data_IF_831388594339
#
_entry.id   IF_831388594339
#
_cell.length_a   1.000
_cell.length_b   1.000
_cell.length_c   1.000
_cell.angle_alpha   90.00
_cell.angle_beta   90.00
_cell.angle_gamma   90.00
#
_symmetry.space_group_name_H-M   'P 1'
#
loop_
_entity.id
_entity.type
_entity.pdbx_description
1 polymer ?
#
# COMPACT_ATOMS: atom_id res chain seq x y z
N UNK A 1 27.96 -8.23 6.40
CA UNK A 1 26.86 -8.40 7.15
C UNK A 1 26.72 -7.15 7.59
N UNK A 2 27.45 -6.49 8.05
CA UNK A 2 27.39 -4.61 8.52
C UNK A 2 27.14 -3.68 7.54
N UNK A 3 27.62 -4.22 6.88
CA UNK A 3 27.92 -3.13 5.50
C UNK A 3 26.29 -3.25 4.68
N UNK A 4 26.08 -4.05 4.40
CA UNK A 4 24.39 -4.07 3.44
C UNK A 4 23.46 -2.98 5.09
N UNK A 5 23.54 -3.87 5.87
CA UNK A 5 22.65 -3.43 6.88
C UNK A 5 22.55 -1.77 7.26
N UNK A 6 23.92 -1.30 7.08
CA UNK A 6 23.93 0.26 7.34
C UNK A 6 23.18 0.71 6.34
N UNK A 7 23.91 0.42 4.67
CA UNK A 7 23.40 1.15 3.42
C UNK A 7 21.72 1.15 3.37
N UNK A 8 21.33 0.10 4.12
CA UNK A 8 19.62 -0.04 4.41
C UNK A 8 18.85 0.92 5.28
N UNK A 9 19.49 1.30 6.18
CA UNK A 9 19.02 1.88 7.34
C UNK A 9 19.80 3.59 6.46
N UNK A 10 20.72 3.38 6.08
CA UNK A 10 20.39 5.30 5.81
C UNK A 10 19.63 5.57 4.16
N UNK A 11 19.21 4.81 3.56
CA UNK A 11 18.65 4.73 2.61
C UNK A 11 16.82 4.60 3.33
N UNK A 12 16.81 4.33 4.23
CA UNK A 12 15.29 4.38 4.90
C UNK A 12 15.29 5.58 5.84
N UNK A 13 16.23 5.87 6.67
CA UNK A 13 16.21 7.41 6.71
C UNK A 13 16.22 8.49 6.11
N UNK A 14 16.74 8.32 5.02
CA UNK A 14 16.71 9.33 3.89
C UNK A 14 14.96 9.42 3.47
N UNK A 15 14.25 8.17 2.43
CA UNK A 15 13.33 8.22 2.40
C UNK A 15 12.11 8.68 3.55
N UNK A 16 12.18 8.02 5.05
CA UNK A 16 11.61 9.04 6.00
C UNK A 16 11.52 10.29 6.10
N UNK A 17 12.80 10.79 6.07
CA UNK A 17 12.76 12.32 5.83
C UNK A 17 12.72 13.31 4.89
N UNK A 18 12.69 12.85 3.44
CA UNK A 18 11.73 13.41 2.35
C UNK A 18 10.37 13.03 2.53
N UNK A 19 9.88 11.83 3.10
CA UNK A 19 8.39 12.02 3.59
C UNK A 19 8.05 13.21 4.50
N UNK A 20 8.95 13.02 5.54
CA UNK A 20 8.27 14.38 6.49
C UNK A 20 8.18 16.18 5.95
N UNK A 21 10.02 15.93 4.93
CA UNK A 21 9.50 17.58 4.62
C UNK A 21 8.67 17.37 3.32
N UNK A 22 7.91 16.44 2.90
CA UNK A 22 6.96 16.54 1.67
C UNK A 22 5.76 16.62 2.24
N UNK A 23 5.83 16.21 3.44
CA UNK A 23 4.64 15.88 4.71
C UNK A 23 3.93 17.75 4.88
N UNK A 24 5.22 18.32 5.11
CA UNK A 24 5.07 20.01 5.91
C UNK A 24 5.19 20.74 4.81
N UNK A 25 5.71 20.50 3.44
CA UNK A 25 5.59 21.33 2.20
C UNK A 25 4.20 21.21 1.62
N UNK A 26 3.33 20.12 2.33
CA UNK A 26 2.09 20.36 1.36
C UNK A 26 0.89 20.15 2.43
N UNK A 27 1.51 20.92 3.69
CA UNK A 27 0.26 21.14 4.95
C UNK A 27 -0.04 19.93 5.64
N UNK A 28 0.14 18.66 5.69
CA UNK A 28 0.03 17.84 6.04
C UNK A 28 0.56 17.83 7.67
N UNK A 29 -0.71 17.78 8.51
CA UNK A 29 -0.54 18.42 10.27
C UNK A 29 -0.81 16.36 10.47
N UNK A 30 0.55 16.38 11.62
CA UNK A 30 0.47 15.28 12.75
C UNK A 30 1.14 15.99 13.58
N UNK A 31 0.69 16.06 14.12
CA UNK A 31 1.46 17.14 15.60
C UNK A 31 1.37 16.13 16.61
N UNK A 32 2.99 16.40 17.65
CA UNK A 32 2.76 15.13 18.36
C UNK A 32 2.86 13.76 18.06
N UNK A 33 3.37 13.62 16.76
CA UNK A 33 3.89 12.78 16.11
C UNK A 33 4.77 12.24 15.62
N UNK A 34 5.64 11.17 15.63
CA UNK A 34 6.91 10.77 14.91
C UNK A 34 7.15 9.66 14.44
N UNK A 35 7.52 9.16 13.12
CA UNK A 35 7.69 7.74 12.50
C UNK A 35 9.32 7.55 13.43
N UNK A 36 8.86 6.38 13.52
CA UNK A 36 10.03 5.62 14.50
C UNK A 36 10.20 4.09 14.23
N UNK A 37 11.15 3.97 14.13
CA UNK A 37 11.45 2.75 14.05
C UNK A 37 11.25 1.30 15.35
N UNK A 38 10.75 0.95 15.80
CA UNK A 38 10.41 -0.25 16.83
C UNK A 38 11.54 -1.78 16.64
N UNK A 39 11.56 -1.84 17.67
CA UNK A 39 12.10 -3.13 17.87
C UNK A 39 10.82 -4.30 18.60
N UNK A 40 10.35 -5.18 17.87
CA UNK A 40 9.10 -6.23 18.45
C UNK A 40 9.43 -7.56 17.73
N UNK A 41 9.55 -8.63 19.18
CA UNK A 41 10.08 -9.65 19.03
C UNK A 41 11.22 -10.32 18.32
N UNK A 42 12.56 -9.17 18.07
CA UNK A 42 13.95 -9.35 17.39
C UNK A 42 13.47 -8.74 16.20
N UNK A 43 12.74 -8.21 15.53
CA UNK A 43 12.20 -7.97 14.10
C UNK A 43 12.25 -6.44 14.18
N UNK A 44 12.66 -5.32 13.31
CA UNK A 44 12.28 -4.03 13.37
C UNK A 44 11.12 -3.82 12.27
N UNK A 45 10.15 -3.08 13.37
CA UNK A 45 9.17 -2.74 12.20
C UNK A 45 8.86 -0.79 12.10
N UNK A 46 8.49 -0.42 11.35
CA UNK A 46 8.26 0.91 10.78
C UNK A 46 6.58 1.26 11.79
N UNK A 47 6.92 2.42 12.59
CA UNK A 47 5.62 2.64 13.08
C UNK A 47 5.40 3.95 13.61
N UNK A 48 4.60 4.59 14.58
CA UNK A 48 4.19 5.85 14.16
C UNK A 48 4.14 6.15 16.20
N UNK A 49 5.10 6.69 16.60
CA UNK A 49 5.03 7.43 18.36
C UNK A 49 4.23 8.43 18.13
N UNK A 50 3.93 8.84 19.43
CA UNK A 50 3.56 9.85 20.31
C UNK A 50 4.69 10.38 20.83
N UNK A 51 4.87 11.61 20.82
CA UNK A 51 6.09 12.24 21.70
C UNK A 51 5.50 12.56 22.88
N UNK A 52 4.07 12.53 23.23
CA UNK A 52 3.80 12.76 24.48
C UNK A 52 2.38 12.60 24.51
N UNK A 53 1.83 12.66 26.17
CA UNK A 53 0.38 12.50 26.24
C UNK A 53 -1.02 13.36 25.29
N UNK A 54 -1.48 12.28 24.67
CA UNK A 54 -2.79 12.37 23.83
C UNK A 54 -4.18 12.99 24.35
N UNK A 55 -4.68 13.72 24.82
CA UNK A 55 -5.86 13.95 25.01
C UNK A 55 -7.32 12.97 24.44
N UNK A 56 -8.33 12.22 24.89
CA UNK A 56 -9.18 11.87 24.49
C UNK A 56 -9.95 13.23 23.38
N UNK A 57 -10.22 12.54 21.91
CA UNK A 57 -11.10 13.90 21.16
C UNK A 57 -10.26 14.70 20.38
N UNK A 58 -8.75 14.72 20.41
CA UNK A 58 -7.43 15.56 19.76
C UNK A 58 -7.21 14.60 18.61
N UNK A 59 -7.27 16.01 17.66
CA UNK A 59 -6.89 15.03 16.45
C UNK A 59 -5.38 15.13 15.99
N UNK A 60 -5.53 13.89 15.37
CA UNK A 60 -4.15 13.64 15.66
C UNK A 60 -3.35 13.57 14.02
N UNK A 61 -4.00 13.37 13.03
CA UNK A 61 -3.65 13.91 11.64
C UNK A 61 -4.94 14.30 10.98
N UNK A 62 -4.11 15.32 9.96
CA UNK A 62 -4.84 16.21 9.10
C UNK A 62 -4.52 16.16 8.02
N UNK A 63 -4.93 15.42 6.96
CA UNK A 63 -4.32 15.06 5.76
C UNK A 63 -5.05 15.65 4.26
N UNK A 64 -5.27 16.35 3.91
CA UNK A 64 -5.89 17.08 2.89
C UNK A 64 -5.91 15.90 1.46
N UNK A 65 -7.47 16.07 0.97
CA UNK A 65 -8.09 14.93 0.58
C UNK A 65 -6.99 15.29 -1.02
N UNK A 66 -6.71 15.82 -1.26
CA UNK A 66 -5.74 15.97 -2.85
C UNK A 66 -4.95 14.69 -2.16
N UNK A 67 -3.69 14.47 -1.26
CA UNK A 67 -2.64 14.24 -1.12
C UNK A 67 -3.48 12.41 -0.68
N UNK A 68 -4.74 11.80 -0.62
CA UNK A 68 -5.68 10.57 -0.29
C UNK A 68 -5.40 10.05 -1.48
N UNK A 69 -4.88 8.61 -1.63
CA UNK A 69 -5.19 7.47 -2.50
C UNK A 69 -6.59 6.95 -2.05
N UNK A 70 -7.47 7.10 -2.83
CA UNK A 70 -8.71 6.86 -1.86
C UNK A 70 -9.92 6.91 -3.60
N UNK A 71 -10.76 5.79 -3.20
CA UNK A 71 -11.67 5.11 -4.13
C UNK A 71 -13.02 5.04 -3.72
N UNK A 72 -14.19 5.20 -4.28
CA UNK A 72 -15.41 5.04 -4.14
C UNK A 72 -16.57 4.35 -4.98
N UNK A 73 -17.63 3.83 -4.30
CA UNK A 73 -18.46 2.79 -5.43
C UNK A 73 -18.71 3.44 -6.68
N UNK A 74 -19.20 4.38 -7.04
CA UNK A 74 -19.28 5.33 -8.87
C UNK A 74 -17.91 5.73 -8.92
N UNK A 75 -16.91 6.16 -8.28
CA UNK A 75 -15.89 6.48 -9.46
C UNK A 75 -15.77 5.61 -10.89
N UNK A 76 -15.69 6.71 -11.95
CA UNK A 76 -15.21 6.08 -13.26
C UNK A 76 -13.71 6.14 -13.19
N UNK A 77 -13.11 5.06 -14.31
CA UNK A 77 -11.70 4.44 -13.93
C UNK A 77 -10.83 6.11 -14.30
N UNK A 78 -9.84 6.42 -13.27
CA UNK A 78 -9.05 8.10 -13.91
C UNK A 78 -7.83 7.41 -14.53
N UNK A 79 -8.20 6.18 -15.38
CA UNK A 79 -6.69 5.95 -16.28
C UNK A 79 -7.34 5.28 -17.49
N UNK A 80 -7.90 5.67 -18.02
CA UNK A 80 -8.72 4.30 -19.35
C UNK A 80 -7.79 3.92 -20.35
N UNK A 81 -6.95 4.48 -20.54
CA UNK A 81 -5.74 4.55 -21.32
C UNK A 81 -4.83 2.96 -20.95
N UNK A 82 -5.47 2.74 -19.33
CA UNK A 82 -4.46 2.04 -18.82
C UNK A 82 -5.23 0.61 -18.45
N UNK A 83 -6.25 1.53 -17.60
CA UNK A 83 -7.18 -0.12 -17.33
C UNK A 83 -8.19 0.10 -17.96
N UNK A 84 -9.01 -1.01 -18.90
CA UNK A 84 -10.51 -0.55 -19.26
C UNK A 84 -11.54 -0.05 -18.18
N UNK A 85 -12.43 0.95 -18.75
CA UNK A 85 -13.72 1.04 -18.11
C UNK A 85 -14.20 -0.42 -17.33
N UNK A 86 -14.73 -1.26 -18.08
CA UNK A 86 -15.83 -2.51 -18.12
C UNK A 86 -14.82 -3.39 -17.00
N UNK A 87 -13.15 -3.23 -17.04
CA UNK A 87 -12.53 -4.11 -15.96
C UNK A 87 -12.74 -3.52 -14.36
N UNK A 88 -12.36 -1.93 -14.56
CA UNK A 88 -12.80 -1.06 -13.47
C UNK A 88 -14.05 -1.31 -12.57
N UNK A 89 -15.32 -1.56 -13.58
CA UNK A 89 -16.48 -0.80 -12.57
C UNK A 89 -16.87 -2.46 -11.85
N UNK A 90 -16.25 -3.50 -12.27
CA UNK A 90 -16.52 -4.72 -12.01
C UNK A 90 -15.44 -5.05 -10.54
N UNK A 91 -14.56 -4.42 -10.23
CA UNK A 91 -13.96 -4.29 -9.34
C UNK A 91 -14.44 -3.87 -8.20
N UNK A 92 -14.06 -4.38 -6.84
CA UNK A 92 -14.40 -3.72 -5.30
C UNK A 92 -13.14 -2.82 -5.43
N UNK A 93 -13.31 -2.13 -4.30
CA UNK A 93 -13.10 -0.76 -3.35
C UNK A 93 -11.59 -1.41 -3.37
N UNK A 94 -11.12 -2.11 -2.62
CA UNK A 94 -9.46 -2.31 -2.37
C UNK A 94 -9.19 -2.69 -3.61
N UNK A 95 -9.24 -3.48 -4.80
CA UNK A 95 -8.54 -3.49 -6.14
C UNK A 95 -8.45 -2.54 -6.68
N UNK A 96 -8.97 -1.56 -6.40
CA UNK A 96 -9.67 -0.26 -7.30
C UNK A 96 -8.07 0.81 -6.58
N UNK A 97 -8.35 0.70 -4.98
CA UNK A 97 -7.00 1.30 -4.55
C UNK A 97 -5.88 0.91 -5.01
N UNK A 98 -5.46 -0.51 -5.05
CA UNK A 98 -4.38 -1.33 -5.68
C UNK A 98 -3.84 -0.72 -7.15
N UNK A 99 -4.91 -0.17 -7.56
CA UNK A 99 -4.64 -0.16 -9.38
C UNK A 99 -4.06 1.28 -9.31
N UNK A 100 -4.54 2.56 -8.34
CA UNK A 100 -4.63 3.62 -8.39
C UNK A 100 -2.78 3.94 -7.61
N UNK A 101 -2.33 2.87 -6.74
CA UNK A 101 -1.28 2.71 -5.86
C UNK A 101 0.00 2.29 -6.76
N UNK A 102 -0.62 1.58 -7.74
CA UNK A 102 0.58 1.05 -8.97
C UNK A 102 0.45 2.22 -9.93
N UNK A 103 -0.90 3.21 -10.33
CA UNK A 103 -0.82 4.14 -11.12
C UNK A 103 -0.06 5.22 -10.74
N UNK A 104 -0.20 5.78 -9.20
CA UNK A 104 0.68 6.72 -8.88
C UNK A 104 2.26 6.32 -8.89
N UNK A 105 2.67 4.84 -8.52
CA UNK A 105 4.19 4.57 -8.55
C UNK A 105 4.74 4.22 -9.97
N UNK A 106 3.65 4.47 -10.86
CA UNK A 106 3.89 4.46 -12.36
C UNK A 106 4.34 5.97 -12.80
N UNK A 107 3.66 6.95 -11.94
CA UNK A 107 3.98 8.22 -12.49
C UNK A 107 5.09 8.70 -11.80
N UNK A 108 5.44 8.30 -11.03
CA UNK A 108 7.55 8.83 -10.28
C UNK A 108 7.15 9.92 -9.99
N UNK A 109 8.04 10.42 -10.35
CA UNK A 109 8.15 11.96 -9.89
C UNK A 109 7.36 12.85 -10.35
N UNK A 110 6.10 12.53 -11.31
CA UNK A 110 5.04 13.02 -11.51
C UNK A 110 3.96 12.96 -10.42
N UNK A 111 4.28 11.83 -9.89
CA UNK A 111 2.51 11.71 -8.61
C UNK A 111 3.14 13.13 -7.78
N UNK A 112 1.77 13.09 -7.14
CA UNK A 112 1.41 14.23 -6.02
C UNK A 112 1.40 13.38 -4.54
N UNK A 113 2.09 12.15 -4.65
CA UNK A 113 1.98 11.44 -3.18
C UNK A 113 3.20 10.59 -3.37
N UNK A 114 4.55 11.23 -4.31
CA UNK A 114 5.62 9.87 -4.69
C UNK A 114 6.29 9.91 -3.49
N UNK A 115 6.51 10.83 -2.39
CA UNK A 115 7.03 10.28 -1.77
C UNK A 115 6.69 9.47 -0.27
N UNK A 116 5.27 9.38 -0.36
CA UNK A 116 4.54 8.28 0.36
C UNK A 116 4.07 6.66 -0.30
N UNK A 117 4.71 7.23 -1.79
CA UNK A 117 4.73 5.53 -2.20
C UNK A 117 6.00 4.85 -2.32
N UNK A 118 7.16 5.32 -1.86
CA UNK A 118 8.77 5.52 -1.52
C UNK A 118 8.53 5.15 -0.36
N UNK A 119 7.62 5.45 0.57
CA UNK A 119 7.68 4.91 2.05
C UNK A 119 7.27 3.24 1.83
N UNK A 120 6.41 3.08 1.50
CA UNK A 120 6.28 1.83 1.27
C UNK A 120 7.15 0.46 1.07
N UNK A 121 6.74 -0.63 1.92
CA UNK A 121 7.73 -1.37 2.30
C UNK A 121 8.05 -1.98 0.88
N UNK A 122 9.23 -2.27 0.41
CA UNK A 122 9.76 -3.32 -0.71
C UNK A 122 8.96 -4.39 -0.64
N UNK A 123 8.84 -5.18 -1.65
CA UNK A 123 8.10 -6.68 -1.76
C UNK A 123 8.54 -7.44 -1.06
N UNK A 124 10.06 -7.63 -0.96
CA UNK A 124 10.84 -8.16 0.37
C UNK A 124 10.06 -8.46 1.54
N UNK A 125 10.09 -6.87 2.00
CA UNK A 125 9.74 -6.60 3.07
C UNK A 125 8.07 -6.30 3.84
N UNK A 126 7.38 -6.95 3.08
CA UNK A 126 5.72 -7.24 2.87
C UNK A 126 5.41 -8.65 3.51
N UNK A 127 5.87 -8.66 4.64
CA UNK A 127 5.59 -9.72 5.41
C UNK A 127 4.48 -10.49 5.50
N UNK A 128 3.59 -10.36 4.43
CA UNK A 128 2.29 -11.14 4.12
C UNK A 128 2.18 -12.57 3.94
N UNK A 129 1.34 -13.57 4.91
CA UNK A 129 1.76 -15.11 4.13
C UNK A 129 1.22 -15.46 2.44
N UNK A 130 0.86 -14.13 1.78
CA UNK A 130 1.11 -14.67 0.70
C UNK A 130 2.11 -15.11 -0.09
N UNK A 131 3.15 -14.06 0.54
CA UNK A 131 4.59 -14.30 0.12
C UNK A 131 4.93 -15.46 0.82
N UNK A 132 4.61 -16.39 1.43
CA UNK A 132 5.03 -17.56 2.49
C UNK A 132 5.13 -18.38 1.52
N UNK A 133 6.47 -19.88 1.59
CA UNK A 133 6.29 -20.67 0.83
C UNK A 133 4.97 -21.74 1.03
N UNK A 134 4.96 -23.02 0.57
CA UNK A 134 4.07 -24.08 0.98
C UNK A 134 4.53 -24.77 1.84
N UNK A 135 5.92 -24.56 2.47
CA UNK A 135 6.81 -25.55 3.59
C UNK A 135 6.63 -24.09 5.03
N UNK A 136 6.42 -23.18 4.65
CA UNK A 136 6.31 -22.01 5.59
C UNK A 136 4.89 -22.23 6.25
N UNK A 137 3.77 -21.99 4.74
CA UNK A 137 2.10 -22.29 5.55
C UNK A 137 2.45 -23.74 6.46
N UNK A 138 2.81 -24.48 5.87
CA UNK A 138 2.68 -26.19 6.84
C UNK A 138 3.33 -25.98 8.36
N UNK A 139 3.98 -25.21 8.79
CA UNK A 139 4.49 -24.77 9.75
C UNK A 139 3.50 -24.24 10.84
N UNK A 140 2.63 -23.46 9.95
CA UNK A 140 1.44 -23.16 10.74
C UNK A 140 0.89 -23.72 11.38
N UNK A 141 0.64 -25.22 11.13
CA UNK A 141 -0.13 -26.46 11.36
C UNK A 141 -1.92 -25.80 11.77
N UNK A 142 -2.43 -24.68 10.53
CA UNK A 142 -3.29 -24.28 10.67
C UNK A 142 -4.10 -24.31 9.17
N UNK A 143 -5.01 -25.43 8.50
CA UNK A 143 -4.90 -26.02 7.48
C UNK A 143 -5.63 -24.78 6.75
N UNK A 144 -7.12 -24.27 7.84
CA UNK A 144 -7.65 -23.35 7.25
C UNK A 144 -7.07 -22.00 6.78
N UNK A 145 -5.87 -21.85 7.20
CA UNK A 145 -5.50 -20.40 7.07
C UNK A 145 -4.87 -21.10 5.84
N UNK A 146 -3.74 -21.85 5.59
CA UNK A 146 -3.09 -22.23 4.90
C UNK A 146 -4.10 -22.43 3.11
N UNK A 147 -5.14 -23.32 2.86
CA UNK A 147 -6.14 -22.89 2.53
C UNK A 147 -6.81 -21.63 2.04
N UNK A 148 -7.23 -20.85 2.94
CA UNK A 148 -7.35 -19.35 2.52
C UNK A 148 -6.07 -18.75 2.07
N UNK A 149 -4.87 -18.59 2.07
CA UNK A 149 -3.98 -17.98 1.42
C UNK A 149 -3.93 -18.41 -0.21
N UNK A 150 -4.06 -20.29 -0.05
CA UNK A 150 -4.00 -20.45 -1.41
C UNK A 150 -5.28 -20.21 -2.68
N UNK A 151 -6.01 -20.04 -1.97
CA UNK A 151 -6.97 -19.69 -2.65
C UNK A 151 -7.13 -18.10 -3.00
N UNK A 152 -6.29 -17.19 -2.21
CA UNK A 152 -6.05 -15.99 -2.54
C UNK A 152 -5.02 -15.96 -3.75
N UNK A 153 -3.78 -16.60 -3.83
CA UNK A 153 -3.03 -16.82 -4.72
C UNK A 153 -3.70 -17.00 -5.83
N UNK A 154 -4.77 -18.02 -5.86
CA UNK A 154 -5.24 -18.32 -7.20
C UNK A 154 -6.21 -17.54 -7.75
N UNK A 155 -7.03 -16.48 -6.73
CA UNK A 155 -8.15 -15.25 -7.17
C UNK A 155 -7.04 -13.91 -7.70
N UNK A 156 -6.04 -13.49 -6.93
CA UNK A 156 -4.87 -12.97 -7.76
C UNK A 156 -4.32 -12.92 -9.14
N UNK A 157 -3.94 -14.71 -9.42
CA UNK A 157 -3.44 -14.99 -10.60
C UNK A 157 -4.77 -14.98 -11.34
N UNK A 158 -5.82 -15.15 -11.11
CA UNK A 158 -7.16 -15.26 -12.40
C UNK A 158 -7.36 -13.62 -12.46
N UNK A 159 -7.74 -12.65 -11.02
CA UNK A 159 -7.76 -11.20 -11.35
C UNK A 159 -6.62 -10.74 -12.40
N UNK A 160 -5.08 -10.83 -12.38
CA UNK A 160 -4.20 -10.39 -13.21
C UNK A 160 -4.45 -10.84 -14.57
N UNK A 161 -4.55 -11.93 -14.84
CA UNK A 161 -5.01 -12.58 -16.21
C UNK A 161 -6.38 -11.71 -17.08
N UNK A 162 -7.53 -11.64 -16.05
CA UNK A 162 -8.45 -10.49 -16.51
C UNK A 162 -7.63 -9.10 -16.55
N UNK A 163 -7.17 -8.48 -15.81
CA UNK A 163 -6.67 -7.39 -16.24
C UNK A 163 -5.95 -6.98 -17.06
N UNK A 164 -4.79 -8.19 -17.61
CA UNK A 164 -4.11 -8.18 -18.64
C UNK A 164 -4.94 -8.48 -19.91
N UNK A 165 -5.93 -9.29 -19.88
CA UNK A 165 -6.92 -9.16 -21.02
C UNK A 165 -7.97 -8.02 -21.54
N UNK A 166 -7.93 -7.49 -20.51
CA UNK A 166 -9.39 -6.22 -20.79
C UNK A 166 -8.52 -5.00 -20.54
N UNK A 167 -6.74 -4.88 -20.40
CA UNK A 167 -5.90 -3.64 -20.36
C UNK A 167 -5.83 -3.10 -21.95
N UNK A 168 -5.92 -2.05 -22.21
CA UNK A 168 -5.92 -1.73 -23.93
C UNK A 168 -4.33 -1.83 -24.62
N UNK A 169 -3.34 -1.91 -23.15
CA UNK A 169 -1.90 -2.37 -23.73
C UNK A 169 -1.53 -3.61 -23.79
N UNK A 170 -2.49 -4.66 -23.24
CA UNK A 170 -2.29 -6.23 -23.44
C UNK A 170 -1.41 -5.96 -22.21
N UNK A 171 -0.65 -7.19 -22.50
CA UNK A 171 0.33 -7.97 -20.98
C UNK A 171 1.35 -6.66 -21.12
N UNK A 172 1.83 -5.93 -22.24
CA UNK A 172 3.03 -5.03 -22.15
C UNK A 172 2.71 -3.77 -21.57
N UNK A 173 0.84 -3.27 -21.20
CA UNK A 173 1.01 -2.58 -20.67
C UNK A 173 -0.01 -2.41 -19.56
N UNK A 174 -0.17 -3.47 -18.59
CA UNK A 174 -0.24 -3.82 -17.51
C UNK A 174 0.63 -4.31 -16.43
N UNK A 175 0.47 -4.04 -15.40
CA UNK A 175 1.70 -4.36 -14.02
C UNK A 175 1.86 -5.93 -14.07
N UNK A 176 2.95 -6.10 -13.57
CA UNK A 176 3.36 -7.70 -13.48
C UNK A 176 2.20 -8.04 -12.45
N UNK A 177 2.50 -9.80 -12.44
CA UNK A 177 1.68 -10.26 -11.31
C UNK A 177 2.20 -10.01 -9.88
N UNK A 178 3.43 -9.88 -9.78
CA UNK A 178 4.23 -9.42 -8.39
C UNK A 178 4.19 -7.65 -7.85
N UNK A 179 4.17 -7.30 -9.32
CA UNK A 179 3.57 -5.72 -8.70
C UNK A 179 1.94 -5.59 -8.29
N UNK A 180 1.14 -6.64 -8.82
CA UNK A 180 -0.28 -6.18 -8.52
C UNK A 180 -0.73 -6.77 -7.04
N UNK A 181 0.47 -8.66 -6.95
CA UNK A 181 0.51 -8.88 -5.51
C UNK A 181 1.15 -8.01 -4.83
N UNK A 182 2.26 -7.42 -4.82
CA UNK A 182 2.76 -6.48 -3.73
C UNK A 182 1.64 -4.82 -3.48
N UNK A 183 0.96 -4.32 -4.59
CA UNK A 183 -0.46 -3.53 -4.08
C UNK A 183 -1.37 -3.89 -3.68
N UNK A 184 -1.66 -5.02 -3.67
CA UNK A 184 -2.92 -5.32 -2.96
C UNK A 184 -2.26 -6.02 -1.74
N UNK A 185 -1.20 -6.60 -0.91
CA UNK A 185 -0.74 -6.45 -0.39
C UNK A 185 -0.45 -5.25 1.01
N UNK A 186 -0.14 -3.93 0.02
CA UNK A 186 -0.34 -2.65 0.73
C UNK A 186 -1.74 -2.52 0.76
N UNK A 187 -2.36 -1.90 0.03
CA UNK A 187 -3.87 -2.34 0.41
C UNK A 187 -4.21 -2.68 1.86
N UNK A 188 -3.88 -4.10 1.37
CA UNK A 188 -4.63 -5.23 2.45
C UNK A 188 -4.42 -4.67 4.14
N UNK A 189 -3.01 -4.27 4.00
CA UNK A 189 -2.40 -3.84 5.53
C UNK A 189 -2.35 -2.40 5.69
N UNK A 190 -3.12 -1.24 5.28
CA UNK A 190 -2.91 -0.39 5.51
C UNK A 190 -4.07 0.60 4.93
N UNK A 191 -4.79 0.22 3.99
CA UNK A 191 -6.39 1.10 3.86
C UNK A 191 -7.36 1.45 4.93
N UNK A 192 -7.82 1.89 5.28
CA UNK A 192 -8.74 2.46 6.06
C UNK A 192 -10.26 2.68 5.06
N UNK A 193 -10.97 1.98 5.80
CA UNK A 193 -12.66 2.65 5.40
C UNK A 193 -12.88 3.96 6.79
N UNK A 194 -13.05 4.68 5.25
CA UNK A 194 -13.56 5.95 6.08
C UNK A 194 -15.18 5.37 6.41
N UNK A 195 -15.47 6.20 7.26
CA UNK A 195 -17.09 6.61 7.62
C UNK A 195 -17.08 7.37 6.70
N UNK A 196 -18.75 7.27 6.10
CA UNK A 196 -19.67 8.22 5.17
C UNK A 196 -19.67 9.24 6.58
N UNK A 197 -19.40 10.48 6.92
CA UNK A 197 -20.11 11.21 7.73
C UNK A 197 -20.56 12.24 6.32
N UNK A 198 -21.71 11.96 6.75
CA UNK A 198 -22.78 12.76 5.87
C UNK A 198 -22.80 13.94 6.24
N UNK A 199 -21.43 14.84 6.06
CA UNK A 199 -21.29 16.20 6.00
C UNK A 199 -21.70 16.70 4.27
N UNK A 200 -22.71 16.66 4.36
CA UNK A 200 -23.16 17.31 2.81
C UNK A 200 -22.62 19.26 2.59
#
# INVERSE_FOLDING_TARGET
VDEKQNRDRVKQDTIVKDFENWAQNKNIKFDGLRHEQFEFLGSKIQGIKALGKVDAGKQLVQLPKKFTISTYVSEKCPFPGWISNSFWDKQPNYIRLALKLLWEKKLGENSAVQAYVDLLPDPENLDTLYYWTDEELDLLRYPVLKNSVLRQRKEWDELHKQLVSSSPGGAEGAPAPEELAWALGCVLSRAFAGARTGLQ
#
